data_IF_565850757713
#
_entry.id   IF_565850757713
#
_cell.length_a   1.000
_cell.length_b   1.000
_cell.length_c   1.000
_cell.angle_alpha   90.00
_cell.angle_beta   90.00
_cell.angle_gamma   90.00
#
_symmetry.space_group_name_H-M   'P 1'
#
loop_
_entity.id
_entity.type
_entity.pdbx_description
1 polymer ?
#
# COMPACT_ATOMS: atom_id res chain seq x y z
N UNK A 1 -28.92 35.71 41.05
CA UNK A 1 -28.86 36.88 39.84
C UNK A 1 -29.17 35.65 38.10
N UNK A 2 -30.89 35.60 37.78
CA UNK A 2 -30.81 35.43 36.62
C UNK A 2 -30.88 36.51 35.76
N UNK A 3 -30.00 36.18 34.32
CA UNK A 3 -30.07 37.02 33.16
C UNK A 3 -30.94 37.00 32.24
N UNK A 4 -31.96 37.82 32.42
CA UNK A 4 -33.14 38.19 30.71
C UNK A 4 -32.57 38.28 30.00
N UNK A 5 -32.15 37.17 28.79
CA UNK A 5 -31.49 38.02 27.50
C UNK A 5 -33.34 38.40 26.73
N UNK A 6 -33.47 39.56 26.53
CA UNK A 6 -34.61 39.87 25.46
C UNK A 6 -34.58 39.55 24.22
N UNK A 7 -34.55 39.04 23.73
CA UNK A 7 -34.45 38.74 22.27
C UNK A 7 -36.04 39.84 21.69
N UNK A 8 -35.31 41.30 21.51
CA UNK A 8 -35.82 42.17 20.44
C UNK A 8 -36.25 41.51 18.94
N UNK A 9 -37.61 41.38 18.80
CA UNK A 9 -38.12 41.17 17.56
C UNK A 9 -37.32 41.87 16.01
N UNK A 10 -36.49 41.62 15.60
CA UNK A 10 -36.47 42.45 14.29
C UNK A 10 -37.39 42.51 13.02
N UNK A 11 -37.89 43.46 12.94
CA UNK A 11 -38.96 43.95 11.99
C UNK A 11 -39.37 42.72 10.80
N UNK A 12 -40.23 42.07 10.95
CA UNK A 12 -40.66 41.79 9.30
C UNK A 12 -40.36 42.09 8.52
N UNK A 13 -39.52 42.64 7.59
CA UNK A 13 -39.68 42.25 6.11
C UNK A 13 -40.50 41.89 5.77
N UNK A 14 -41.88 42.30 5.36
CA UNK A 14 -42.62 41.75 3.99
C UNK A 14 -41.79 41.41 2.69
N UNK A 15 -40.87 40.46 2.58
CA UNK A 15 -40.39 39.48 1.42
C UNK A 15 -41.95 39.20 0.74
N UNK A 16 -41.16 39.36 -0.39
CA UNK A 16 -43.04 38.99 -1.23
C UNK A 16 -42.25 37.57 -1.40
N UNK A 17 -43.69 36.67 -1.16
CA UNK A 17 -43.60 35.07 -0.94
C UNK A 17 -43.29 34.48 -3.13
N UNK A 18 -42.11 34.74 -2.88
CA UNK A 18 -42.01 33.78 -4.58
C UNK A 18 -42.37 32.35 -4.28
N UNK A 19 -43.50 32.26 -4.81
CA UNK A 19 -43.80 30.28 -4.84
C UNK A 19 -43.20 30.19 -5.58
N UNK A 20 -42.14 29.15 -5.37
CA UNK A 20 -41.85 28.19 -6.50
C UNK A 20 -42.96 27.31 -7.00
N UNK A 21 -42.94 27.72 -8.49
CA UNK A 21 -43.31 26.64 -9.62
C UNK A 21 -42.72 25.49 -9.21
N UNK A 22 -43.73 24.49 -9.45
CA UNK A 22 -43.54 22.84 -9.80
C UNK A 22 -42.89 23.08 -11.03
N UNK A 23 -42.65 23.30 -11.90
CA UNK A 23 -41.90 23.28 -13.35
C UNK A 23 -40.37 23.94 -12.56
N UNK A 24 -40.46 25.14 -12.74
CA UNK A 24 -38.83 25.46 -12.19
C UNK A 24 -38.05 24.81 -11.21
N UNK A 25 -38.49 24.10 -9.84
CA UNK A 25 -37.86 22.55 -8.94
C UNK A 25 -37.52 21.47 -10.26
N UNK A 26 -38.50 21.34 -11.03
CA UNK A 26 -38.37 20.13 -12.21
C UNK A 26 -37.74 20.39 -12.86
N UNK A 27 -37.39 21.30 -13.65
CA UNK A 27 -36.01 22.06 -14.40
C UNK A 27 -34.44 22.05 -14.10
N UNK A 28 -34.96 22.35 -12.25
CA UNK A 28 -33.72 21.79 -11.84
C UNK A 28 -32.77 20.90 -11.74
N UNK A 29 -34.00 20.15 -10.95
CA UNK A 29 -34.06 18.94 -10.45
C UNK A 29 -32.99 17.57 -12.03
N UNK A 30 -33.79 18.45 -13.09
CA UNK A 30 -33.02 17.25 -14.53
C UNK A 30 -32.17 17.76 -14.60
N UNK A 31 -31.84 19.38 -14.77
CA UNK A 31 -30.36 19.67 -14.92
C UNK A 31 -29.33 18.75 -13.71
N UNK A 32 -29.54 18.95 -12.78
CA UNK A 32 -29.05 18.50 -11.29
C UNK A 32 -28.51 16.76 -11.59
N UNK A 33 -29.57 16.39 -12.22
CA UNK A 33 -29.48 15.32 -12.51
C UNK A 33 -28.86 14.54 -13.92
N UNK A 34 -28.59 15.39 -15.11
CA UNK A 34 -27.58 14.94 -16.32
C UNK A 34 -26.54 15.57 -15.86
N UNK A 35 -26.05 16.47 -15.06
CA UNK A 35 -24.73 16.71 -14.65
C UNK A 35 -23.94 15.65 -13.63
N UNK A 36 -25.11 15.18 -12.80
CA UNK A 36 -24.42 14.33 -12.01
C UNK A 36 -24.27 12.92 -12.57
N UNK A 37 -24.85 12.35 -13.57
CA UNK A 37 -25.05 11.79 -14.62
C UNK A 37 -23.62 11.56 -15.20
N UNK A 38 -23.20 12.44 -15.84
CA UNK A 38 -21.61 12.89 -16.46
C UNK A 38 -20.69 12.38 -15.74
N UNK A 39 -20.78 13.02 -14.18
CA UNK A 39 -19.85 13.54 -13.03
C UNK A 39 -19.52 11.66 -12.09
N UNK A 40 -20.33 11.24 -12.03
CA UNK A 40 -20.33 9.64 -11.39
C UNK A 40 -19.40 9.10 -11.72
N UNK A 41 -19.02 8.90 -13.71
CA UNK A 41 -17.98 8.16 -13.90
C UNK A 41 -16.54 8.85 -13.59
N UNK A 42 -16.19 9.97 -14.09
CA UNK A 42 -14.99 11.11 -14.10
C UNK A 42 -14.78 10.62 -12.25
N UNK A 43 -15.76 10.91 -11.24
CA UNK A 43 -15.38 10.76 -10.11
C UNK A 43 -14.78 9.55 -9.85
N UNK A 44 -15.18 8.62 -10.39
CA UNK A 44 -14.40 7.23 -9.90
C UNK A 44 -13.58 6.48 -10.46
N UNK A 45 -13.37 7.48 -11.29
CA UNK A 45 -11.36 7.14 -12.08
C UNK A 45 -10.57 7.95 -11.33
N UNK A 46 -11.28 9.30 -10.91
CA UNK A 46 -10.17 10.00 -9.94
C UNK A 46 -10.06 9.36 -9.05
N UNK A 47 -11.34 9.04 -8.43
CA UNK A 47 -11.03 8.38 -6.91
C UNK A 47 -9.96 6.78 -7.15
N UNK A 48 -9.52 6.30 -8.38
CA UNK A 48 -8.98 4.89 -8.58
C UNK A 48 -8.11 5.69 -8.48
N UNK A 49 -7.29 6.42 -9.60
CA UNK A 49 -6.26 7.17 -9.72
C UNK A 49 -5.23 7.89 -8.53
N UNK A 50 -6.52 8.89 -7.06
CA UNK A 50 -5.97 9.18 -5.95
C UNK A 50 -5.41 7.78 -4.86
N UNK A 51 -6.08 6.83 -5.28
CA UNK A 51 -5.76 5.49 -4.63
C UNK A 51 -4.21 5.04 -4.91
N UNK A 52 -4.31 4.95 -6.44
CA UNK A 52 -3.06 4.34 -6.84
C UNK A 52 -1.76 5.51 -6.83
N UNK A 53 -1.43 6.67 -6.57
CA UNK A 53 -0.47 7.24 -6.32
C UNK A 53 -0.30 7.29 -4.52
N UNK A 54 -1.71 6.86 -4.00
CA UNK A 54 -1.15 6.76 -2.58
C UNK A 54 -0.76 5.58 -2.12
N UNK A 55 -0.83 4.51 -3.13
CA UNK A 55 0.24 3.63 -2.93
C UNK A 55 1.27 3.49 -3.16
N UNK A 56 1.29 4.39 -4.40
CA UNK A 56 2.69 4.42 -4.78
C UNK A 56 3.76 5.35 -3.98
N UNK A 57 3.04 6.30 -3.15
CA UNK A 57 3.58 7.26 -2.28
C UNK A 57 4.01 6.61 -1.49
N UNK A 58 2.89 5.88 -0.84
CA UNK A 58 3.56 4.63 0.26
C UNK A 58 4.10 3.69 0.36
N UNK A 59 4.66 3.18 -1.19
CA UNK A 59 5.94 2.09 -1.07
C UNK A 59 7.42 2.81 -1.25
N UNK A 60 7.36 4.20 -1.72
CA UNK A 60 8.52 4.97 -1.69
C UNK A 60 8.65 5.42 -0.07
N UNK A 61 7.83 5.66 0.08
CA UNK A 61 8.05 6.11 1.82
C UNK A 61 8.72 5.11 2.85
N UNK A 62 8.46 3.96 2.49
CA UNK A 62 9.15 2.37 2.50
C UNK A 62 10.54 2.28 2.69
N UNK A 63 10.57 2.80 1.20
CA UNK A 63 11.80 2.86 0.62
C UNK A 63 13.13 3.57 0.98
N UNK A 64 12.58 4.70 1.17
CA UNK A 64 13.34 5.89 1.76
C UNK A 64 13.86 5.78 3.38
N UNK A 65 12.51 5.36 3.93
CA UNK A 65 12.55 4.97 5.49
C UNK A 65 13.50 3.67 5.56
N UNK A 66 13.60 2.87 4.81
CA UNK A 66 14.96 1.66 4.82
C UNK A 66 16.07 2.36 4.45
N UNK A 67 16.29 3.77 3.70
CA UNK A 67 17.45 4.39 3.26
C UNK A 67 17.85 5.14 3.96
N UNK A 68 16.90 5.60 5.13
CA UNK A 68 17.40 6.61 6.08
C UNK A 68 17.59 5.87 7.38
N UNK A 69 17.13 4.25 8.07
CA UNK A 69 17.65 3.78 8.61
C UNK A 69 18.90 2.87 8.29
N UNK A 70 19.64 2.59 7.12
CA UNK A 70 20.76 2.22 7.18
C UNK A 70 21.72 2.85 7.03
N UNK A 71 21.52 4.57 7.44
CA UNK A 71 22.55 5.48 7.53
C UNK A 71 22.75 5.82 8.68
N UNK A 72 21.59 5.09 9.76
CA UNK A 72 21.88 5.06 11.39
C UNK A 72 22.23 3.35 11.67
N UNK A 73 22.37 2.86 10.63
CA UNK A 73 22.56 0.95 11.06
C UNK A 73 23.70 0.82 10.64
N UNK A 74 24.97 1.54 10.00
CA UNK A 74 26.43 1.39 9.59
C UNK A 74 25.88 0.73 8.04
N UNK A 75 25.41 1.73 6.93
CA UNK A 75 25.30 0.48 6.10
C UNK A 75 24.12 -0.42 5.55
N UNK A 76 23.37 -0.91 6.88
CA UNK A 76 22.99 -1.94 6.86
C UNK A 76 21.23 -1.84 6.59
N UNK A 77 20.54 -2.50 5.46
CA UNK A 77 19.25 -2.28 5.68
C UNK A 77 18.10 -2.83 6.40
N UNK A 78 17.29 -3.04 7.35
CA UNK A 78 16.95 -3.74 8.22
C UNK A 78 16.75 -5.22 7.89
N UNK A 79 16.28 -5.94 8.79
CA UNK A 79 16.41 -7.90 8.48
C UNK A 79 15.39 -7.75 8.05
N UNK A 80 14.35 -8.60 7.35
CA UNK A 80 13.49 -9.20 6.76
C UNK A 80 12.56 -9.50 7.59
N UNK A 81 13.20 -10.07 8.89
CA UNK A 81 12.31 -10.35 10.01
C UNK A 81 11.73 -9.27 10.88
N UNK A 82 12.47 -8.24 10.73
CA UNK A 82 11.82 -6.92 11.87
C UNK A 82 11.64 -5.62 11.69
N UNK A 83 11.51 -5.79 9.91
CA UNK A 83 11.25 -4.49 9.43
C UNK A 83 9.56 -4.09 9.94
N UNK A 84 8.89 -4.62 9.74
CA UNK A 84 7.67 -4.46 9.94
C UNK A 84 6.89 -4.41 11.12
N UNK A 85 7.38 -5.65 12.16
CA UNK A 85 7.33 -5.37 13.47
C UNK A 85 8.01 -6.33 14.07
N UNK A 86 8.64 -6.03 15.79
CA UNK A 86 8.94 -7.15 16.40
C UNK A 86 8.05 -7.73 17.47
N UNK A 87 6.97 -7.31 17.73
CA UNK A 87 6.20 -8.18 18.21
C UNK A 87 4.84 -8.50 17.50
N UNK A 88 4.42 -9.62 17.17
CA UNK A 88 3.43 -10.09 16.24
C UNK A 88 2.37 -9.27 16.09
N UNK A 89 1.85 -8.74 15.12
CA UNK A 89 0.78 -7.66 15.30
C UNK A 89 0.59 -6.28 15.34
N UNK A 90 1.71 -5.75 15.72
CA UNK A 90 2.20 -3.82 15.97
C UNK A 90 3.17 -3.61 14.85
N UNK A 91 2.94 -3.10 14.06
CA UNK A 91 3.28 -2.33 13.59
C UNK A 91 3.95 -1.50 14.17
N UNK A 92 3.75 -0.88 15.20
CA UNK A 92 4.78 0.27 15.74
C UNK A 92 6.21 -0.08 16.26
N UNK A 93 6.05 -1.37 16.56
CA UNK A 93 7.40 -2.32 16.93
C UNK A 93 8.61 -2.62 15.77
N UNK A 94 8.10 -2.24 14.53
CA UNK A 94 9.06 -2.15 13.23
C UNK A 94 10.03 -1.31 13.62
N UNK A 95 11.54 -1.70 12.93
CA UNK A 95 12.36 -1.20 13.37
C UNK A 95 12.41 0.04 11.77
N UNK A 96 11.45 -0.04 10.68
CA UNK A 96 10.80 1.12 10.07
C UNK A 96 9.89 1.99 10.81
N UNK A 97 8.85 1.73 11.74
CA UNK A 97 8.74 2.44 12.55
C UNK A 97 8.45 4.06 12.83
N UNK A 98 9.86 3.91 13.44
CA UNK A 98 9.92 5.47 14.28
C UNK A 98 10.51 6.32 12.76
N UNK A 99 10.72 5.87 11.56
CA UNK A 99 11.08 6.85 10.59
C UNK A 99 10.06 7.21 9.49
N UNK A 100 9.00 6.34 9.83
CA UNK A 100 7.50 6.28 9.04
C UNK A 100 6.90 7.17 10.03
N UNK A 101 6.60 6.91 11.40
CA UNK A 101 5.82 7.31 12.28
C UNK A 101 4.11 7.16 12.21
N UNK A 102 3.63 6.66 10.95
CA UNK A 102 2.39 6.77 10.29
C UNK A 102 2.10 4.70 10.07
N UNK A 103 1.19 4.22 10.79
CA UNK A 103 0.35 2.67 10.15
C UNK A 103 0.14 2.95 8.80
N UNK A 104 -0.57 4.28 7.85
CA UNK A 104 -1.40 3.73 7.00
C UNK A 104 -0.30 3.98 5.88
N UNK A 105 0.80 3.90 5.63
CA UNK A 105 2.13 3.91 4.93
C UNK A 105 2.29 2.46 4.82
N UNK A 106 2.00 1.58 5.85
CA UNK A 106 2.34 0.29 5.36
C UNK A 106 1.18 -0.44 4.66
N UNK A 107 0.21 0.43 4.13
CA UNK A 107 -1.14 -0.12 3.64
C UNK A 107 -1.80 0.58 2.41
N UNK A 108 -1.64 -0.17 1.49
CA UNK A 108 -2.40 0.51 0.21
C UNK A 108 -3.87 0.72 -0.03
N UNK A 109 -4.23 1.64 -0.20
CA UNK A 109 -6.02 2.11 -0.13
C UNK A 109 -6.84 1.25 -0.93
N UNK A 110 -6.39 0.75 -1.79
CA UNK A 110 -7.21 -0.16 -2.87
C UNK A 110 -7.23 -1.58 -1.83
N UNK A 111 -6.04 -2.17 -1.35
CA UNK A 111 -5.66 -3.27 -0.74
C UNK A 111 -6.53 -3.16 0.57
N UNK A 112 -6.64 -2.30 1.09
CA UNK A 112 -7.42 -1.46 2.51
C UNK A 112 -9.25 -2.43 2.44
N UNK A 113 -9.69 -1.82 1.10
CA UNK A 113 -11.03 -2.27 0.74
C UNK A 113 -11.53 -3.76 0.48
N UNK A 114 -10.17 -4.13 -0.36
CA UNK A 114 -9.85 -5.93 -0.47
C UNK A 114 -10.32 -6.61 0.66
N UNK A 115 -9.47 -5.99 1.98
CA UNK A 115 -9.35 -6.62 2.89
C UNK A 115 -10.76 -6.32 3.90
N UNK A 116 -11.67 -5.59 3.70
CA UNK A 116 -12.57 -5.23 4.19
C UNK A 116 -14.25 -6.08 3.54
N UNK A 117 -13.84 -6.46 2.39
CA UNK A 117 -14.68 -7.02 1.79
C UNK A 117 -14.81 -8.69 2.36
N UNK A 118 -15.84 -9.02 1.85
CA UNK A 118 -16.49 -10.72 2.39
C UNK A 118 -15.62 -11.40 1.19
N UNK A 119 -15.32 -11.15 0.25
CA UNK A 119 -14.22 -12.02 -0.39
C UNK A 119 -13.34 -12.52 -0.20
N UNK A 120 -13.66 -14.01 -0.46
CA UNK A 120 -12.46 -14.92 -0.27
C UNK A 120 -11.50 -14.75 -0.39
N UNK A 121 -9.81 -15.31 0.58
CA UNK A 121 -8.58 -14.41 0.04
C UNK A 121 -7.97 -14.93 -1.43
N UNK A 122 -7.33 -14.13 -1.96
CA UNK A 122 -6.99 -13.66 -3.13
C UNK A 122 -5.76 -14.63 -3.62
N UNK A 123 -5.27 -15.34 -2.24
CA UNK A 123 -3.76 -15.60 -2.35
C UNK A 123 -3.66 -16.98 -1.41
N UNK A 124 -3.56 -17.65 -1.31
CA UNK A 124 -3.27 -19.12 -0.23
C UNK A 124 -2.79 -18.29 0.72
N UNK A 125 -3.01 -18.44 1.61
CA UNK A 125 -2.06 -18.18 3.48
C UNK A 125 -1.09 -18.78 3.60
N UNK A 126 0.34 -18.34 4.11
CA UNK A 126 1.06 -19.26 4.24
C UNK A 126 1.00 -20.03 5.88
N UNK A 127 1.89 -21.03 5.63
CA UNK A 127 1.18 -21.80 7.00
C UNK A 127 2.27 -21.03 7.90
N UNK A 128 3.26 -20.40 7.22
CA UNK A 128 4.54 -20.31 8.20
C UNK A 128 3.99 -18.74 8.53
N UNK A 129 4.12 -17.74 9.60
CA UNK A 129 3.85 -16.43 9.56
C UNK A 129 2.10 -16.11 9.72
N UNK A 130 0.90 -17.43 9.27
CA UNK A 130 -0.20 -16.79 9.59
C UNK A 130 -0.78 -16.74 11.14
N UNK A 131 -1.28 -15.80 11.56
CA UNK A 131 -1.79 -14.63 12.88
C UNK A 131 -3.06 -15.46 13.39
N UNK A 132 -3.89 -15.58 12.29
CA UNK A 132 -5.34 -16.15 12.51
C UNK A 132 -5.94 -14.55 12.90
N UNK A 133 -5.14 -13.72 12.54
CA UNK A 133 -5.87 -11.87 12.09
C UNK A 133 -5.47 -11.86 10.85
N UNK A 134 -6.81 -10.75 10.77
CA UNK A 134 -6.37 -10.12 9.03
C UNK A 134 -5.27 -9.04 9.48
N UNK A 135 -4.32 -8.92 8.60
CA UNK A 135 -3.58 -8.30 8.41
C UNK A 135 -3.55 -6.70 8.01
N UNK A 136 -2.87 -5.61 8.07
CA UNK A 136 -2.74 -4.36 8.33
C UNK A 136 -1.98 -3.72 7.70
N UNK A 137 -1.27 -4.19 6.18
CA UNK A 137 0.11 -3.84 5.64
C UNK A 137 -0.11 -4.85 4.25
N UNK A 138 0.77 -4.05 3.38
CA UNK A 138 0.32 -4.60 1.92
C UNK A 138 1.57 -4.87 0.75
N UNK A 139 2.71 -4.35 1.49
CA UNK A 139 3.93 -4.41 1.09
C UNK A 139 4.93 -5.23 1.47
N UNK A 140 5.44 -6.55 0.93
CA UNK A 140 6.85 -7.39 1.32
C UNK A 140 7.76 -6.83 1.10
N UNK A 141 8.50 -7.08 2.46
CA UNK A 141 10.36 -7.23 2.49
C UNK A 141 10.96 -8.49 1.24
N UNK A 142 11.56 -8.12 0.62
CA UNK A 142 12.68 -9.44 -0.47
C UNK A 142 12.88 -10.31 1.20
N UNK A 143 12.70 -11.25 0.90
CA UNK A 143 13.84 -11.99 2.39
C UNK A 143 14.80 -12.56 2.10
N UNK A 144 15.43 -12.33 0.54
CA UNK A 144 16.72 -12.41 -0.02
C UNK A 144 17.82 -11.70 0.34
N UNK A 145 17.29 -10.29 1.37
CA UNK A 145 18.08 -9.24 1.52
C UNK A 145 18.81 -10.01 2.66
N UNK A 146 18.59 -11.37 3.15
CA UNK A 146 19.39 -11.45 4.05
C UNK A 146 20.27 -12.29 4.05
N UNK A 147 20.90 -12.19 2.20
CA UNK A 147 22.11 -12.65 2.33
C UNK A 147 23.37 -11.61 2.43
N UNK A 148 22.85 -10.06 2.06
CA UNK A 148 23.50 -9.40 2.32
C UNK A 148 22.79 -7.56 2.55
N UNK A 149 22.68 -7.23 3.81
CA UNK A 149 22.02 -6.21 3.90
C UNK A 149 22.69 -4.83 4.36
N UNK A 150 24.25 -4.83 4.06
CA UNK A 150 24.93 -4.08 3.70
C UNK A 150 24.47 -3.81 2.01
N UNK A 151 23.90 -2.45 1.62
CA UNK A 151 23.79 -1.75 0.68
C UNK A 151 25.13 -1.43 0.06
N UNK A 152 26.23 -1.67 0.47
CA UNK A 152 27.45 -1.69 -0.34
C UNK A 152 27.82 -3.04 -1.17
N UNK A 153 27.09 -4.48 -0.77
CA UNK A 153 27.58 -5.39 -0.73
C UNK A 153 26.52 -5.23 -2.18
N UNK A 154 26.06 -4.82 -2.69
CA UNK A 154 24.95 -5.11 -3.86
C UNK A 154 25.38 -4.88 -5.47
N UNK A 155 25.65 -6.05 -5.88
CA UNK A 155 25.66 -6.14 -7.17
C UNK A 155 25.54 -5.32 -8.29
N UNK A 156 24.07 -5.47 -8.52
CA UNK A 156 23.35 -4.23 -8.64
C UNK A 156 22.06 -3.86 -8.40
N UNK A 157 21.91 -2.80 -7.31
CA UNK A 157 20.81 -2.43 -6.80
C UNK A 157 20.26 -2.10 -7.46
N UNK A 158 19.96 -1.71 -8.81
CA UNK A 158 18.92 -1.14 -10.43
C UNK A 158 18.22 -2.30 -10.39
N UNK A 159 18.87 -3.86 -10.20
CA UNK A 159 17.78 -4.79 -10.70
C UNK A 159 17.39 -5.91 -9.40
N UNK A 160 17.99 -5.50 -7.94
CA UNK A 160 17.44 -6.28 -7.02
C UNK A 160 16.45 -5.47 -6.63
N UNK A 161 15.07 -6.65 -6.23
CA UNK A 161 14.09 -6.03 -5.55
C UNK A 161 14.49 -5.78 -3.88
N UNK A 162 13.83 -4.73 -3.35
CA UNK A 162 13.63 -4.27 -1.72
C UNK A 162 12.52 -4.80 -1.52
N UNK A 163 11.42 -3.82 -1.89
CA UNK A 163 10.15 -4.08 -1.51
C UNK A 163 8.94 -4.13 -2.76
N UNK A 164 7.82 -5.18 -2.54
CA UNK A 164 6.83 -4.94 -3.64
C UNK A 164 5.50 -4.76 -2.72
N UNK A 165 4.26 -4.35 -3.68
CA UNK A 165 2.85 -4.85 -3.20
C UNK A 165 3.34 -6.39 -3.14
N UNK A 166 2.97 -7.26 -2.50
CA UNK A 166 2.63 -8.50 -2.19
C UNK A 166 1.63 -9.20 -2.52
N UNK A 167 0.90 -9.72 -3.06
CA UNK A 167 -0.27 -10.41 -3.33
C UNK A 167 -0.77 -11.49 -1.93
N UNK A 168 -0.98 -10.53 -0.94
CA UNK A 168 -0.03 -11.91 0.47
C UNK A 168 -1.81 -12.30 1.14
N UNK A 169 -1.36 -13.05 1.68
CA UNK A 169 -2.97 -13.77 2.47
C UNK A 169 -3.59 -13.21 3.21
N UNK A 170 -5.10 -12.87 3.31
CA UNK A 170 -5.90 -12.16 4.56
C UNK A 170 -5.00 -12.34 5.74
N UNK A 171 -4.34 -13.00 6.31
CA UNK A 171 -4.00 -13.44 7.79
C UNK A 171 -2.26 -13.68 7.61
N UNK A 172 -1.89 -13.64 6.51
CA UNK A 172 -0.40 -13.90 5.99
C UNK A 172 0.38 -12.28 7.03
N UNK A 173 0.92 -12.22 8.09
CA UNK A 173 1.98 -11.65 9.09
C UNK A 173 3.46 -12.13 8.65
N UNK A 174 3.62 -12.21 7.67
CA UNK A 174 5.12 -12.49 7.15
C UNK A 174 5.93 -11.58 7.04
N UNK A 175 5.59 -10.44 6.27
CA UNK A 175 6.02 -8.78 6.03
C UNK A 175 7.22 -9.35 4.86
N UNK A 176 6.51 -10.62 3.87
CA UNK A 176 8.12 -11.32 3.51
C UNK A 176 7.51 -11.45 1.86
N UNK A 177 8.25 -11.20 1.17
CA UNK A 177 7.71 -11.81 -0.51
C UNK A 177 9.26 -12.40 -0.86
N UNK A 178 8.91 -13.00 -1.46
CA UNK A 178 10.19 -14.03 -1.93
C UNK A 178 9.75 -15.19 -3.19
N UNK A 179 11.23 -15.88 -3.40
CA UNK A 179 10.97 -16.54 -4.51
C UNK A 179 10.69 -18.19 -3.82
N UNK A 180 10.96 -18.63 -2.76
CA UNK A 180 10.62 -19.72 -1.79
C UNK A 180 10.53 -19.12 -0.54
N UNK A 181 9.29 -20.30 -0.12
CA UNK A 181 8.57 -20.38 1.11
C UNK A 181 7.16 -19.01 1.59
N UNK A 182 7.52 -17.71 0.78
CA UNK A 182 6.58 -17.04 0.95
C UNK A 182 6.09 -16.19 -0.14
N UNK A 183 5.13 -15.69 -0.52
CA UNK A 183 4.16 -14.98 -1.68
C UNK A 183 5.90 -14.92 -2.67
N UNK A 184 5.73 -14.77 -4.01
CA UNK A 184 6.09 -14.76 -5.00
C UNK A 184 5.49 -13.54 -5.94
N UNK A 185 3.91 -13.45 -5.46
CA UNK A 185 3.50 -13.17 -6.49
C UNK A 185 3.09 -11.72 -6.24
N UNK A 186 3.38 -10.46 -7.30
CA UNK A 186 2.93 -9.44 -7.06
C UNK A 186 1.81 -9.00 -6.94
N UNK A 187 0.86 -7.66 -6.58
CA UNK A 187 -0.55 -7.55 -6.95
C UNK A 187 -0.49 -6.34 -7.20
N UNK A 188 -1.52 -7.05 -8.23
CA UNK A 188 -1.97 -6.16 -9.31
C UNK A 188 -3.58 -5.07 -9.45
N UNK A 189 -3.60 -3.88 -8.30
CA UNK A 189 -4.36 -3.43 -8.12
C UNK A 189 -4.48 -2.12 -8.89
N UNK A 190 -3.59 -1.94 -9.45
CA UNK A 190 -3.93 -0.30 -10.03
C UNK A 190 -3.87 -0.68 -11.68
N UNK A 191 -5.09 -0.32 -11.90
CA UNK A 191 -5.43 -0.74 -13.59
C UNK A 191 -4.32 -2.12 -14.04
N UNK A 192 -4.86 -2.97 -13.40
CA UNK A 192 -3.68 -4.34 -13.31
C UNK A 192 -2.13 -4.24 -13.58
N UNK A 193 -1.70 -3.51 -12.58
CA UNK A 193 0.07 -3.02 -12.25
C UNK A 193 0.15 -3.12 -10.61
N UNK A 194 1.32 -3.46 -10.51
CA UNK A 194 1.90 -3.48 -9.38
C UNK A 194 3.39 -3.03 -9.24
N UNK A 195 3.51 -1.92 -7.66
CA UNK A 195 4.08 -1.46 -7.49
C UNK A 195 5.60 -1.96 -6.82
N UNK A 196 6.51 -1.65 -6.90
CA UNK A 196 8.03 -2.51 -6.58
C UNK A 196 9.17 -1.50 -6.13
N UNK A 197 9.64 -1.77 -5.47
CA UNK A 197 11.11 -0.42 -5.33
C UNK A 197 12.35 -1.47 -5.19
N UNK A 198 13.30 -0.95 -6.00
CA UNK A 198 14.78 -1.94 -6.05
C UNK A 198 15.63 -1.50 -4.91
N UNK A 199 16.73 -1.99 -5.03
CA UNK A 199 17.93 -1.90 -3.65
C UNK A 199 18.11 0.17 -4.19
N UNK A 200 18.79 -0.01 -5.43
CA UNK A 200 19.33 1.99 -5.77
C UNK A 200 17.52 2.74 -5.41
N UNK A 201 16.45 2.16 -4.52
CA UNK A 201 15.20 2.97 -4.50
C UNK A 201 14.54 3.35 -5.65
N UNK A 202 14.75 2.75 -6.81
CA UNK A 202 13.78 3.29 -7.46
C UNK A 202 12.42 2.58 -7.61
N UNK A 203 11.77 3.64 -8.34
CA UNK A 203 10.28 2.51 -7.89
C UNK A 203 9.77 2.33 -8.92
N UNK A 204 9.16 1.29 -9.26
CA UNK A 204 8.76 0.14 -10.40
C UNK A 204 7.36 0.20 -10.31
N UNK A 205 6.75 0.17 -12.12
CA UNK A 205 5.68 0.05 -11.94
C UNK A 205 5.68 -1.26 -12.62
N UNK A 206 4.90 -2.72 -12.99
CA UNK A 206 5.05 -3.38 -13.96
C UNK A 206 3.78 -4.02 -13.97
N UNK A 207 2.95 -4.37 -15.25
CA UNK A 207 2.38 -5.15 -15.07
C UNK A 207 2.45 -6.66 -15.00
N UNK A 208 1.69 -7.80 -15.26
CA UNK A 208 1.96 -9.23 -15.33
C UNK A 208 2.68 -9.80 -16.02
N UNK A 209 3.05 -9.49 -17.14
CA UNK A 209 4.10 -9.67 -17.82
C UNK A 209 5.31 -9.40 -17.90
N UNK A 210 5.70 -8.13 -17.46
CA UNK A 210 7.14 -7.73 -16.93
C UNK A 210 7.27 -8.38 -15.83
N UNK A 211 6.51 -7.99 -14.92
CA UNK A 211 6.88 -8.98 -13.67
C UNK A 211 6.94 -10.42 -13.80
N UNK A 212 6.65 -10.98 -14.28
CA UNK A 212 6.82 -12.84 -15.06
C UNK A 212 8.26 -12.96 -15.46
N UNK A 213 8.73 -12.20 -16.46
CA UNK A 213 9.85 -11.91 -17.17
C UNK A 213 11.06 -11.60 -15.89
N UNK A 214 11.20 -10.73 -14.91
CA UNK A 214 12.19 -10.50 -14.27
C UNK A 214 12.03 -11.01 -12.70
N UNK A 215 10.86 -11.93 -12.63
CA UNK A 215 10.73 -12.96 -11.12
C UNK A 215 11.78 -13.85 -11.44
N UNK A 216 11.85 -14.47 -12.80
CA UNK A 216 12.68 -15.62 -12.94
C UNK A 216 14.12 -15.39 -12.93
N UNK A 217 14.68 -14.34 -12.82
CA UNK A 217 15.88 -13.52 -12.62
C UNK A 217 16.47 -13.79 -11.01
N UNK A 218 17.78 -14.72 -10.89
CA UNK A 218 18.45 -14.65 -9.47
C UNK A 218 18.32 -13.31 -9.17
N UNK A 219 19.01 -12.42 -10.52
CA UNK A 219 19.76 -10.69 -9.39
C UNK A 219 18.37 -10.27 -9.49
N UNK A 220 17.08 -10.52 -9.45
CA UNK A 220 15.91 -9.85 -9.04
C UNK A 220 16.04 -10.15 -7.34
N UNK A 221 15.94 -11.02 -7.16
CA UNK A 221 16.05 -11.53 -5.56
C UNK A 221 16.95 -11.50 -4.78
N UNK A 222 18.53 -11.51 -5.51
CA UNK A 222 19.51 -11.87 -4.32
C UNK A 222 20.28 -10.60 -4.76
N UNK A 223 21.04 -10.43 -3.59
CA UNK A 223 22.01 -8.77 -3.85
C UNK A 223 23.08 -9.08 -4.37
N UNK A 224 23.95 -10.53 -3.76
CA UNK A 224 24.59 -10.79 -4.02
C UNK A 224 24.92 -12.44 -5.23
N UNK A 225 26.08 -13.00 -5.31
CA UNK A 225 25.85 -14.24 -5.97
C UNK A 225 25.87 -15.45 -5.17
N UNK A 226 25.18 -15.39 -3.50
CA UNK A 226 24.98 -16.33 -2.93
C UNK A 226 23.53 -16.29 -2.69
N UNK A 227 23.17 -17.65 -3.77
CA UNK A 227 21.54 -17.86 -3.89
C UNK A 227 21.13 -19.21 -3.11
N UNK A 228 21.80 -19.50 -2.49
CA UNK A 228 21.49 -20.35 -1.48
C UNK A 228 20.19 -20.14 -0.35
N UNK A 229 19.19 -19.97 -0.68
CA UNK A 229 18.31 -20.51 -0.03
C UNK A 229 17.97 -20.79 1.73
N UNK A 230 17.35 -20.80 2.28
CA UNK A 230 16.89 -21.36 3.36
C UNK A 230 17.03 -22.53 3.63
N UNK A 231 17.87 -23.74 4.48
CA UNK A 231 18.04 -25.14 4.28
C UNK A 231 18.58 -25.60 2.97
N UNK A 232 19.17 -24.50 1.91
CA UNK A 232 19.62 -24.82 1.00
C UNK A 232 19.24 -25.15 -0.48
N UNK A 233 17.35 -24.63 -0.18
CA UNK A 233 17.10 -24.89 -1.33
C UNK A 233 17.22 -24.16 -2.34
N UNK A 234 17.47 -24.48 -4.15
CA UNK A 234 18.05 -23.58 -4.77
C UNK A 234 16.92 -22.72 -5.49
N UNK A 235 16.77 -21.70 -5.94
CA UNK A 235 16.11 -20.85 -6.58
C UNK A 235 15.64 -22.04 -8.16
N UNK A 236 14.31 -21.65 -7.96
CA UNK A 236 13.25 -22.25 -8.87
C UNK A 236 13.55 -22.30 -9.87
N UNK A 237 13.81 -23.44 -11.28
CA UNK A 237 14.29 -22.56 -12.86
C UNK A 237 12.95 -22.15 -13.16
#
# INVERSE_FOLDING_TARGET
MRNRFSWQQCGSRSGGRYAFTLIELLVVVAITAILAGLLLPVLARAKESARKVGCLNNIRQIGIASSVYSLDSKGNFPSFRNWLFTRPGDLTSGRLYPYLKSKQVYLCPTDKLELGSKRPPTSPTPTFGNSGRRRDYSYGMNCEICHATDIAAFLEPSRTLLFMEGNLGTNDYTGMVGPVMVSQALALRHSNRGHLVMGDLSVLTMDKKQYNNVQRTKRFWFPTDDTRGPGGVPFPN
#
